data_IF_845327177612
#
_entry.id   IF_845327177612
#
_cell.length_a   1.000
_cell.length_b   1.000
_cell.length_c   1.000
_cell.angle_alpha   90.00
_cell.angle_beta   90.00
_cell.angle_gamma   90.00
#
_symmetry.space_group_name_H-M   'P 1'
#
loop_
_entity.id
_entity.type
_entity.pdbx_description
1 polymer ?
#
# COMPACT_ATOMS: atom_id res chain seq x y z
N UNK A 1 9.13 -16.23 30.33
CA UNK A 1 8.08 -17.03 29.18
C UNK A 1 7.23 -15.79 28.46
N UNK A 2 6.34 -14.99 29.08
CA UNK A 2 5.97 -13.97 28.57
C UNK A 2 6.44 -12.93 27.82
N UNK A 3 8.12 -12.45 27.69
CA UNK A 3 8.24 -11.06 27.19
C UNK A 3 8.76 -12.65 25.63
N UNK A 4 8.85 -13.55 25.59
CA UNK A 4 9.48 -14.07 23.97
C UNK A 4 8.45 -13.97 23.29
N UNK A 5 7.02 -14.49 24.04
CA UNK A 5 5.96 -14.53 23.08
C UNK A 5 5.36 -13.16 22.30
N UNK A 6 5.25 -12.23 22.87
CA UNK A 6 5.40 -10.86 22.78
C UNK A 6 5.91 -10.13 21.72
N UNK A 7 7.28 -10.45 21.87
CA UNK A 7 8.71 -10.59 20.68
C UNK A 7 7.91 -11.84 19.78
N UNK A 8 7.34 -12.24 19.57
CA UNK A 8 6.94 -13.12 18.21
C UNK A 8 5.96 -12.83 17.95
N UNK A 9 4.87 -12.13 18.49
CA UNK A 9 3.81 -11.18 18.20
C UNK A 9 4.20 -10.84 17.06
N UNK A 10 4.87 -9.37 17.36
CA UNK A 10 5.26 -8.38 17.07
C UNK A 10 6.56 -8.19 15.62
N UNK A 11 7.19 -9.74 15.51
CA UNK A 11 7.80 -9.76 14.18
C UNK A 11 6.95 -10.14 13.32
N UNK A 12 5.65 -11.55 13.59
CA UNK A 12 4.90 -11.97 12.90
C UNK A 12 3.63 -10.42 12.53
N UNK A 13 3.58 -9.90 12.98
CA UNK A 13 2.72 -8.23 12.73
C UNK A 13 3.86 -7.39 11.92
N UNK A 14 4.49 -7.35 12.44
CA UNK A 14 5.76 -6.71 11.12
C UNK A 14 5.68 -7.40 9.70
N UNK A 15 5.60 -8.57 9.76
CA UNK A 15 5.85 -9.04 8.73
C UNK A 15 4.16 -9.02 7.74
N UNK A 16 3.14 -9.01 8.21
CA UNK A 16 2.27 -9.03 7.87
C UNK A 16 2.05 -7.60 7.73
N UNK A 17 2.38 -6.79 7.39
CA UNK A 17 2.33 -5.31 7.90
C UNK A 17 3.19 -4.90 6.82
N UNK A 18 4.17 -5.69 6.65
CA UNK A 18 5.10 -5.25 5.22
C UNK A 18 4.88 -6.30 4.21
N UNK A 19 4.42 -7.08 4.10
CA UNK A 19 3.79 -8.24 2.74
C UNK A 19 2.75 -6.56 2.57
N UNK A 20 1.63 -6.76 2.97
CA UNK A 20 0.78 -6.06 3.04
C UNK A 20 0.64 -4.77 2.18
N UNK A 21 1.47 -3.72 3.14
CA UNK A 21 2.41 -2.45 2.31
C UNK A 21 2.94 -2.57 0.96
N UNK A 22 4.23 -3.58 1.33
CA UNK A 22 4.58 -4.08 -0.48
C UNK A 22 3.50 -4.27 -1.72
N UNK A 23 2.43 -5.32 -1.05
CA UNK A 23 1.67 -5.72 -2.11
C UNK A 23 0.40 -4.49 -2.66
N UNK A 24 0.17 -3.56 -1.63
CA UNK A 24 -0.82 -2.71 -2.04
C UNK A 24 0.61 -1.62 -3.02
N UNK A 25 1.81 -1.33 -2.64
CA UNK A 25 2.62 -0.67 -3.36
C UNK A 25 2.63 -1.16 -5.10
N UNK A 26 2.88 -2.30 -5.03
CA UNK A 26 3.42 -2.95 -6.63
C UNK A 26 1.42 -2.76 -7.24
N UNK A 27 0.42 -2.83 -6.73
CA UNK A 27 -1.08 -2.63 -7.00
C UNK A 27 -0.97 -1.33 -7.70
N UNK A 28 -0.46 -0.10 -6.77
CA UNK A 28 -0.67 1.27 -6.88
C UNK A 28 0.18 1.26 -8.17
N UNK A 29 1.17 0.96 -8.75
CA UNK A 29 1.93 0.96 -9.42
C UNK A 29 1.22 0.03 -10.79
N UNK A 30 0.65 -0.88 -10.52
CA UNK A 30 -0.22 -1.33 -11.50
C UNK A 30 -1.17 -1.19 -11.98
N UNK A 31 -2.09 -0.18 -11.30
CA UNK A 31 -2.72 1.02 -11.30
C UNK A 31 -3.05 1.58 -11.81
N UNK A 32 -1.84 2.56 -11.77
CA UNK A 32 -1.18 4.17 -12.37
C UNK A 32 -0.23 3.41 -14.41
N UNK A 33 -0.55 2.48 -13.85
CA UNK A 33 -0.26 1.86 -15.85
C UNK A 33 -1.22 1.63 -16.54
N UNK A 34 -2.63 1.39 -15.92
CA UNK A 34 -3.73 0.80 -16.86
C UNK A 34 -4.16 2.55 -16.90
N UNK A 35 -4.06 3.32 -15.95
CA UNK A 35 -4.46 4.71 -15.79
C UNK A 35 -4.03 5.54 -17.13
N UNK A 36 -2.35 5.49 -16.94
CA UNK A 36 -1.31 5.77 -18.17
C UNK A 36 -1.94 5.34 -20.13
N UNK A 37 -2.09 4.10 -19.37
CA UNK A 37 -2.47 3.16 -20.64
C UNK A 37 -4.09 3.57 -21.48
N UNK A 38 -5.16 3.66 -20.57
CA UNK A 38 -6.59 4.47 -20.93
C UNK A 38 -6.50 5.75 -21.22
N UNK A 39 -5.30 6.67 -20.60
CA UNK A 39 -5.50 8.46 -20.89
C UNK A 39 -4.55 8.19 -22.14
N UNK A 40 -3.47 6.92 -22.32
CA UNK A 40 -3.12 7.15 -24.17
C UNK A 40 -4.01 6.86 -24.98
N UNK A 41 -5.16 5.95 -24.67
CA UNK A 41 -6.23 5.24 -25.76
C UNK A 41 -7.59 6.35 -25.60
N UNK A 42 -7.76 7.28 -24.72
CA UNK A 42 -8.93 7.43 -24.67
C UNK A 42 -8.52 9.39 -24.23
N UNK A 43 -7.46 9.62 -24.19
CA UNK A 43 -7.32 11.32 -24.00
C UNK A 43 -7.90 11.70 -22.33
N UNK A 44 -8.33 10.87 -21.49
CA UNK A 44 -8.96 10.87 -20.42
C UNK A 44 -9.14 9.19 -19.46
N UNK A 45 -8.84 9.18 -18.28
CA UNK A 45 -9.66 8.72 -17.04
C UNK A 45 -10.27 8.82 -16.17
N UNK A 46 -11.69 8.13 -15.94
CA UNK A 46 -12.98 8.58 -15.20
C UNK A 46 -12.65 6.78 -14.48
N UNK A 47 -12.13 6.75 -12.90
CA UNK A 47 -12.99 5.26 -12.40
C UNK A 47 -13.90 6.30 -11.43
N UNK A 48 -15.00 5.26 -11.51
CA UNK A 48 -15.97 5.22 -10.46
C UNK A 48 -16.29 3.95 -9.66
N UNK A 49 -16.41 3.37 -8.79
CA UNK A 49 -16.12 2.80 -8.15
C UNK A 49 -18.49 3.03 -7.65
N UNK A 50 -18.80 2.29 -8.16
CA UNK A 50 -20.98 2.24 -7.55
C UNK A 50 -20.99 1.73 -6.50
N UNK A 51 -20.15 0.58 -5.68
CA UNK A 51 -20.18 -0.17 -4.43
C UNK A 51 -19.41 0.23 -3.20
N UNK A 52 -20.29 1.14 -2.31
CA UNK A 52 -19.42 2.06 -1.21
C UNK A 52 -18.48 1.32 -0.62
N UNK A 53 -18.84 0.07 -0.24
CA UNK A 53 -17.80 -0.71 0.80
C UNK A 53 -16.43 -1.39 0.03
N UNK A 54 -16.32 -1.17 -1.47
CA UNK A 54 -15.27 -1.15 -2.27
C UNK A 54 -14.73 0.13 -2.40
N UNK A 55 -15.56 1.52 -2.35
CA UNK A 55 -14.76 2.48 -2.71
C UNK A 55 -14.12 2.67 -1.34
N UNK A 56 -14.47 2.44 -0.14
CA UNK A 56 -14.44 2.88 1.39
C UNK A 56 -12.97 1.67 1.16
N UNK A 57 -13.30 0.55 0.77
CA UNK A 57 -11.84 -0.28 1.35
C UNK A 57 -10.67 0.17 0.60
N UNK A 58 -10.91 1.03 -1.04
CA UNK A 58 -9.85 1.42 -2.30
C UNK A 58 -9.48 2.41 -1.14
N UNK A 59 -10.03 3.38 -0.80
CA UNK A 59 -9.71 4.61 -0.02
C UNK A 59 -8.93 4.39 0.95
N UNK A 60 -9.30 3.21 1.94
CA UNK A 60 -8.55 3.03 3.68
C UNK A 60 -7.09 2.33 2.98
N UNK A 61 -7.09 1.38 1.76
CA UNK A 61 -5.66 0.99 1.21
C UNK A 61 -4.70 1.82 0.75
N UNK A 62 -5.38 2.72 -0.08
CA UNK A 62 -4.76 3.92 -0.48
C UNK A 62 -3.91 5.13 0.82
N UNK A 63 -4.90 5.12 1.97
CA UNK A 63 -4.26 6.06 2.83
C UNK A 63 -3.19 5.03 3.29
N UNK A 64 -3.54 3.76 4.15
CA UNK A 64 -2.53 3.10 4.06
C UNK A 64 -0.98 3.01 3.58
N UNK A 65 -1.10 2.56 1.69
CA UNK A 65 -0.19 2.11 1.03
C UNK A 65 0.64 3.72 1.09
N UNK A 66 0.11 5.04 1.16
CA UNK A 66 0.68 6.19 1.44
C UNK A 66 1.42 6.44 2.65
N UNK A 67 0.86 5.83 3.79
CA UNK A 67 2.00 6.15 5.04
C UNK A 67 2.58 5.43 5.44
N UNK A 68 2.81 3.70 4.64
CA UNK A 68 3.91 2.89 4.62
C UNK A 68 4.67 3.04 3.89
N UNK A 69 4.77 3.59 2.18
CA UNK A 69 5.46 4.37 1.26
C UNK A 69 5.98 5.59 2.16
N UNK A 70 5.60 6.47 3.10
CA UNK A 70 6.59 7.36 4.05
C UNK A 70 7.66 6.56 4.63
N UNK A 71 7.13 5.70 5.10
CA UNK A 71 7.45 4.85 6.35
C UNK A 71 8.43 4.48 5.57
N UNK A 72 8.84 3.77 4.48
CA UNK A 72 9.52 3.16 4.12
C UNK A 72 10.70 4.26 3.61
N UNK A 73 10.37 5.08 2.66
CA UNK A 73 11.01 5.90 2.02
C UNK A 73 11.78 6.44 3.40
N UNK A 74 11.82 7.18 4.40
CA UNK A 74 12.52 7.49 5.56
C UNK A 74 13.30 6.42 6.06
N UNK A 75 12.75 5.07 6.34
CA UNK A 75 13.77 4.44 6.61
C UNK A 75 15.00 3.93 5.76
N UNK A 76 14.48 4.22 4.45
CA UNK A 76 15.65 3.55 3.28
C UNK A 76 16.41 5.03 3.34
N UNK A 77 15.92 6.33 3.63
CA UNK A 77 17.24 7.73 3.27
C UNK A 77 17.80 7.18 5.06
N UNK A 78 17.60 6.89 6.40
CA UNK A 78 17.84 6.88 7.50
C UNK A 78 19.13 5.32 7.46
N UNK A 79 18.84 4.56 5.98
CA UNK A 79 20.40 3.68 5.76
C UNK A 79 21.15 3.86 4.98
N UNK A 80 20.80 4.98 4.16
CA UNK A 80 21.99 5.34 3.30
C UNK A 80 22.83 6.17 3.88
N UNK A 81 22.26 7.44 4.90
CA UNK A 81 23.39 8.29 5.93
C UNK A 81 23.77 7.84 6.82
#
# INVERSE_FOLDING_TARGET
MKAAQTIKIGKRLQIIIHTLGLSCLGGAIFLQILVFTDILQQGYFVAVETNPAILAFEITLTIFALIYFLYMYQRFIRSIK
#
